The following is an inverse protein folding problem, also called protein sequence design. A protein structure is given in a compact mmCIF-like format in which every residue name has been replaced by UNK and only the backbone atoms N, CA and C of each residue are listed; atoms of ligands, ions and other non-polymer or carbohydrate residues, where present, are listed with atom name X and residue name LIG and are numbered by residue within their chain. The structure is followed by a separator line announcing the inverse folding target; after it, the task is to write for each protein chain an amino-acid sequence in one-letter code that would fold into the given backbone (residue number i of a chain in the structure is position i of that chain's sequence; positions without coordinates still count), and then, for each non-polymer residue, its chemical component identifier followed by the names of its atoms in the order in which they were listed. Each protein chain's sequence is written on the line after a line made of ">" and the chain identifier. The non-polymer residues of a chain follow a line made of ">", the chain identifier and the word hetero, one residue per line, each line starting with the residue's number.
data_IF_354761850979
#
_entry.id   IF_354761850979
#
_cell.length_a   1.000
_cell.length_b   1.000
_cell.length_c   1.000
_cell.angle_alpha   90.00
_cell.angle_beta   90.00
_cell.angle_gamma   90.00
#
_symmetry.space_group_name_H-M   'P 1'
#
loop_
_entity.id
_entity.type
_entity.pdbx_description
1 polymer ?
#
# COMPACT_ATOMS: atom_id res chain seq x y z
N UNK A 1 -14.30 10.37 1.51
CA UNK A 1 -12.54 10.02 2.59
C UNK A 1 -12.97 10.02 3.94
N UNK A 2 -13.85 11.25 4.10
CA UNK A 2 -14.13 11.67 5.67
C UNK A 2 -14.91 10.14 6.31
N UNK A 3 -16.07 9.76 5.70
CA UNK A 3 -17.03 8.19 5.86
C UNK A 3 -15.53 6.95 5.80
N UNK A 4 -14.87 7.02 5.22
CA UNK A 4 -13.77 6.29 5.40
C UNK A 4 -13.09 6.22 7.08
N UNK A 5 -12.37 7.15 7.00
CA UNK A 5 -11.82 7.65 8.46
C UNK A 5 -12.82 8.10 9.69
N UNK A 6 -13.98 7.78 9.79
CA UNK A 6 -15.34 7.36 10.64
C UNK A 6 -15.81 6.30 10.94
N UNK A 7 -15.32 5.67 9.97
CA UNK A 7 -15.99 4.27 9.83
C UNK A 7 -17.37 3.92 9.30
N UNK A 8 -17.78 4.55 8.71
CA UNK A 8 -19.14 5.01 8.49
C UNK A 8 -19.38 4.49 6.50
N UNK A 9 -18.37 4.52 6.26
CA UNK A 9 -18.01 3.69 5.01
C UNK A 9 -18.66 3.10 4.27
N UNK A 10 -19.73 2.70 3.26
CA UNK A 10 -20.12 1.22 2.84
C UNK A 10 -19.54 0.62 2.44
N UNK A 11 -19.22 -0.87 2.96
CA UNK A 11 -17.86 -1.65 2.44
C UNK A 11 -18.13 -1.57 0.94
N UNK A 12 -16.43 -1.73 0.68
CA UNK A 12 -16.49 -1.86 -0.67
C UNK A 12 -16.17 -0.36 -1.45
N UNK A 13 -16.97 0.45 -0.38
CA UNK A 13 -17.31 1.96 -1.71
C UNK A 13 -16.28 2.19 -2.44
N UNK A 14 -14.94 2.70 -2.19
CA UNK A 14 -13.83 3.22 -3.15
C UNK A 14 -13.47 1.54 -4.51
N UNK A 15 -14.10 0.95 -4.06
CA UNK A 15 -13.75 0.12 -5.11
C UNK A 15 -14.23 0.02 -6.86
N UNK A 16 -15.29 0.86 -6.90
CA UNK A 16 -15.66 1.56 -8.21
C UNK A 16 -14.27 2.15 -8.81
N UNK A 17 -13.39 3.22 -7.87
CA UNK A 17 -12.27 3.79 -8.53
C UNK A 17 -11.20 3.16 -8.97
N UNK A 18 -10.93 2.23 -7.79
CA UNK A 18 -9.98 1.29 -8.08
C UNK A 18 -10.13 0.16 -9.67
N UNK A 19 -11.22 -0.19 -9.29
CA UNK A 19 -11.48 -0.61 -10.85
C UNK A 19 -11.30 -0.36 -11.88
N UNK A 20 -11.66 1.37 -12.05
CA UNK A 20 -11.10 1.99 -13.38
C UNK A 20 -9.93 2.67 -13.47
N UNK A 21 -9.51 2.75 -12.06
CA UNK A 21 -7.96 2.67 -12.17
C UNK A 21 -7.44 1.63 -13.25
N UNK A 22 -7.55 0.57 -12.96
CA UNK A 22 -7.21 -0.87 -13.82
C UNK A 22 -7.60 -0.97 -14.94
N UNK A 23 -8.60 -0.66 -15.24
CA UNK A 23 -9.29 -0.69 -16.50
C UNK A 23 -8.72 0.52 -17.41
N UNK A 24 -8.17 1.61 -16.85
CA UNK A 24 -7.39 2.70 -17.50
C UNK A 24 -5.49 1.98 -17.83
N UNK A 25 -4.98 1.59 -17.11
CA UNK A 25 -4.13 0.24 -17.29
C UNK A 25 -4.51 -0.63 -17.75
N UNK A 26 -5.43 -1.36 -18.66
CA UNK A 26 -5.64 -2.23 -19.13
C UNK A 26 -5.80 -1.48 -20.83
N UNK A 27 -7.00 -0.45 -20.56
CA UNK A 27 -6.67 0.15 -21.75
C UNK A 27 -5.72 0.87 -23.17
N UNK A 28 -4.35 1.14 -21.74
CA UNK A 28 -3.15 1.35 -22.63
C UNK A 28 -2.73 0.53 -22.83
N UNK A 29 -2.64 -0.92 -22.01
CA UNK A 29 -1.78 -2.24 -22.57
C UNK A 29 -2.23 -2.55 -23.79
N UNK A 30 -3.60 -2.49 -24.15
CA UNK A 30 -4.38 -3.00 -25.41
C UNK A 30 -3.83 -2.02 -26.81
N UNK A 31 -3.30 -0.97 -26.62
CA UNK A 31 -2.93 0.31 -27.53
C UNK A 31 -1.24 0.29 -27.56
N UNK A 32 -0.63 0.25 -26.36
CA UNK A 32 1.07 -0.32 -26.64
C UNK A 32 1.23 -1.02 -27.52
N UNK A 33 2.92 -1.19 -28.09
CA UNK A 33 3.58 -2.27 -28.29
C UNK A 33 3.20 -3.76 -27.61
N UNK A 34 3.18 -4.64 -27.85
CA UNK A 34 3.34 -5.83 -27.07
C UNK A 34 4.40 -6.18 -26.34
N UNK A 35 5.70 -5.46 -26.39
CA UNK A 35 6.51 -5.47 -25.63
C UNK A 35 6.87 -4.28 -24.85
N UNK A 36 5.85 -3.49 -24.48
CA UNK A 36 6.24 -2.59 -23.86
C UNK A 36 5.72 -2.51 -22.47
N UNK A 37 6.07 -2.02 -21.33
CA UNK A 37 5.54 -2.42 -19.70
C UNK A 37 5.39 -0.66 -19.05
N UNK A 38 4.39 -0.90 -18.69
CA UNK A 38 3.78 -0.09 -17.94
C UNK A 38 4.19 0.21 -16.30
N UNK A 39 4.33 1.12 -15.89
CA UNK A 39 5.47 1.69 -14.21
C UNK A 39 3.94 2.30 -13.60
N UNK A 40 3.16 1.97 -13.20
CA UNK A 40 2.13 2.32 -12.16
C UNK A 40 2.91 3.01 -10.68
N UNK A 41 3.11 4.19 -10.71
CA UNK A 41 3.47 5.00 -9.30
C UNK A 41 1.81 4.90 -8.59
N UNK A 42 1.53 4.08 -7.45
CA UNK A 42 0.07 4.73 -6.55
C UNK A 42 0.74 4.01 -5.01
N UNK A 43 -0.18 4.75 -4.42
CA UNK A 43 -0.08 3.82 -2.90
C UNK A 43 -0.16 2.40 -2.53
N UNK A 44 0.71 1.62 -1.51
CA UNK A 44 0.85 0.49 -1.28
C UNK A 44 -1.13 -0.02 -1.24
N UNK A 45 -1.90 0.34 -0.58
CA UNK A 45 -3.67 0.02 -1.14
C UNK A 45 -3.85 -0.15 -2.19
N UNK A 46 -3.65 0.62 -2.76
CA UNK A 46 -4.20 0.51 -4.34
C UNK A 46 -3.39 -0.72 -5.00
N UNK A 47 -2.03 -1.10 -5.13
CA UNK A 47 -1.29 -1.62 -5.35
C UNK A 47 -1.23 -3.29 -5.00
N UNK A 48 -1.48 -3.13 -3.94
CA UNK A 48 -1.45 -4.66 -3.69
C UNK A 48 -2.52 -5.81 -3.87
N UNK A 49 -2.25 -6.90 -3.90
CA UNK A 49 -2.99 -8.05 -4.58
C UNK A 49 -4.09 -8.64 -3.47
N UNK A 50 -4.59 -8.14 -2.70
CA UNK A 50 -5.39 -8.43 -1.70
C UNK A 50 -6.33 -7.86 -1.03
N UNK A 51 -7.47 -8.13 -0.92
CA UNK A 51 -8.34 -6.91 -0.50
C UNK A 51 -8.03 -5.81 0.53
N UNK A 52 -8.17 -4.68 0.75
CA UNK A 52 -7.87 -3.62 1.81
C UNK A 52 -9.19 -4.01 3.07
N UNK A 53 -8.97 -4.63 4.15
CA UNK A 53 -9.86 -4.17 4.98
C UNK A 53 -9.18 -3.53 6.10
N UNK A 54 -10.21 -2.92 6.60
CA UNK A 54 -10.35 -2.27 8.16
C UNK A 54 -11.06 -2.35 8.99
N UNK A 55 -11.05 -2.84 10.27
CA UNK A 55 -11.85 -3.05 11.61
C UNK A 55 -12.78 -4.28 11.32
N UNK A 56 -12.29 -5.20 10.13
CA UNK A 56 -12.39 -6.27 10.17
C UNK A 56 -13.62 -6.73 8.56
N UNK A 57 -13.75 -5.26 8.08
CA UNK A 57 -14.55 -5.10 6.98
C UNK A 57 -13.92 -4.59 6.10
N UNK A 58 -14.18 -5.18 4.67
CA UNK A 58 -12.98 -4.78 3.43
C UNK A 58 -13.71 -3.46 2.58
N UNK A 59 -12.73 -2.05 3.18
CA UNK A 59 -12.72 -1.12 2.14
C UNK A 59 -12.71 -1.00 0.74
N UNK A 60 -11.90 -1.60 0.42
CA UNK A 60 -11.87 -1.74 -1.09
C UNK A 60 -11.38 -2.92 -1.93
N UNK A 61 -11.84 -3.08 -2.84
CA UNK A 61 -10.79 -4.15 -3.70
C UNK A 61 -10.16 -3.35 -4.95
N UNK A 62 -8.77 -3.75 -4.32
CA UNK A 62 -7.83 -2.30 -4.73
C UNK A 62 -7.59 -2.59 -6.29
N UNK A 63 -6.85 -2.17 -6.97
CA UNK A 63 -6.76 -2.05 -8.24
C UNK A 63 -5.21 -2.72 -8.55
N UNK A 64 -3.82 -3.28 -7.56
CA UNK A 64 -3.73 -4.25 -7.67
C UNK A 64 -4.35 -5.53 -7.42
N UNK A 65 -5.26 -6.01 -7.15
CA UNK A 65 -5.99 -7.34 -7.14
C UNK A 65 -6.70 -7.36 -8.29
N UNK A 66 -7.40 -6.42 -8.78
CA UNK A 66 -7.92 -6.48 -10.46
C UNK A 66 -7.12 -6.54 -11.20
N UNK A 67 -6.07 -6.09 -11.32
CA UNK A 67 -4.67 -6.06 -12.29
C UNK A 67 -4.11 -7.82 -11.99
N UNK A 68 -4.20 -8.39 -11.19
CA UNK A 68 -3.58 -9.59 -10.57
C UNK A 68 -4.10 -10.26 -11.17
N UNK A 69 -5.58 -10.61 -10.99
CA UNK A 69 -6.64 -11.33 -11.19
C UNK A 69 -6.98 -11.30 -13.23
N UNK A 70 -6.53 -9.89 -13.82
CA UNK A 70 -6.51 -10.01 -15.34
C UNK A 70 -5.19 -10.44 -16.32
N UNK A 71 -4.47 -10.17 -15.31
CA UNK A 71 -2.85 -10.50 -16.10
C UNK A 71 -1.85 -11.56 -15.18
N UNK A 72 -2.63 -12.14 -14.43
CA UNK A 72 -1.83 -13.09 -13.88
C UNK A 72 -0.11 -12.92 -13.12
N UNK A 73 0.67 -13.74 -13.89
CA UNK A 73 2.07 -13.51 -13.43
C UNK A 73 2.64 -12.21 -14.36
N UNK A 74 1.80 -11.68 -15.39
CA UNK A 74 1.71 -10.24 -16.25
C UNK A 74 1.46 -9.05 -15.10
N UNK A 75 1.74 -9.26 -14.12
CA UNK A 75 1.63 -8.04 -13.10
C UNK A 75 2.51 -8.51 -11.90
N UNK A 76 2.96 -7.31 -11.22
CA UNK A 76 3.97 -7.43 -10.53
C UNK A 76 3.34 -5.93 -9.03
N UNK A 77 3.47 -6.51 -8.03
CA UNK A 77 3.34 -5.79 -6.81
C UNK A 77 4.13 -5.50 -6.39
N UNK A 78 4.81 -4.38 -6.68
CA UNK A 78 6.34 -3.85 -6.04
C UNK A 78 5.94 -2.97 -4.73
N UNK A 79 5.82 -3.12 -3.31
CA UNK A 79 5.31 -2.23 -2.30
C UNK A 79 6.73 -0.94 -1.45
N UNK A 80 6.30 -0.13 -1.33
CA UNK A 80 7.18 0.90 -0.62
C UNK A 80 6.98 1.09 0.68
N UNK A 81 8.44 1.02 1.84
CA UNK A 81 8.19 1.46 3.05
C UNK A 81 9.35 1.88 3.71
N UNK A 82 9.01 2.43 5.25
CA UNK A 82 9.70 2.87 5.95
C UNK A 82 9.95 2.50 7.44
N UNK A 83 11.18 2.35 7.86
CA UNK A 83 11.12 2.27 9.06
C UNK A 83 11.06 3.21 9.86
N UNK A 84 11.72 4.23 9.77
CA UNK A 84 11.86 5.15 10.69
C UNK A 84 11.53 6.86 9.69
N UNK A 85 11.84 7.61 10.78
CA UNK A 85 11.50 9.13 9.73
C UNK A 85 10.51 9.70 9.80
N UNK A 86 9.98 10.60 8.95
CA UNK A 86 9.00 11.31 8.65
C UNK A 86 7.69 10.86 7.46
N UNK A 87 6.60 11.35 8.12
CA UNK A 87 5.26 11.27 7.07
C UNK A 87 4.49 12.09 7.02
N UNK A 88 3.68 12.39 6.17
CA UNK A 88 2.67 13.11 5.61
C UNK A 88 1.70 12.50 6.20
N UNK A 89 0.89 12.65 8.02
CA UNK A 89 -0.05 11.55 8.16
C UNK A 89 -1.49 12.37 7.70
N UNK A 90 -2.27 12.09 7.23
CA UNK A 90 -3.73 11.94 7.12
C UNK A 90 -4.51 11.91 8.09
N UNK A 91 -5.42 13.28 8.86
CA UNK A 91 -6.03 13.14 9.97
C UNK A 91 -7.04 13.68 9.85
N UNK A 92 -8.37 12.74 10.58
CA UNK A 92 -9.63 13.16 10.41
C UNK A 92 -9.54 14.39 10.98
N UNK A 93 -10.21 15.58 10.14
CA UNK A 93 -10.70 17.09 10.57
C UNK A 93 -12.26 17.04 9.30
N UNK A 94 -12.96 16.53 10.18
CA UNK A 94 -14.08 17.27 9.47
C UNK A 94 -14.53 18.57 8.69
N UNK A 95 -14.27 19.52 9.59
CA UNK A 95 -14.47 20.88 9.55
C UNK A 95 -13.03 20.90 8.68
N UNK A 96 -12.14 20.81 8.26
CA UNK A 96 -11.09 21.21 7.05
C UNK A 96 -11.62 21.17 5.60
N UNK A 97 -11.95 22.02 4.98
CA UNK A 97 -12.46 22.54 4.00
C UNK A 97 -10.93 22.69 2.74
N UNK A 98 -10.72 22.09 1.73
CA UNK A 98 -12.25 21.03 1.07
C UNK A 98 -12.18 19.61 1.01
N UNK A 99 -11.37 18.60 2.19
CA UNK A 99 -11.36 17.50 2.06
C UNK A 99 -11.94 16.71 2.62
N UNK A 100 -12.09 17.69 4.38
CA UNK A 100 -12.37 16.68 5.57
C UNK A 100 -11.31 16.07 6.12
N UNK A 101 -10.48 16.47 6.17
CA UNK A 101 -8.92 15.86 6.68
C UNK A 101 -7.72 17.06 6.38
N UNK A 102 -6.83 17.10 7.46
CA UNK A 102 -5.88 18.10 7.59
C UNK A 102 -4.70 16.56 7.15
N UNK A 103 -3.33 17.18 7.04
CA UNK A 103 -2.16 16.85 6.64
C UNK A 103 -1.19 17.41 7.55
N UNK A 104 -0.82 16.38 8.35
CA UNK A 104 0.37 16.99 9.40
C UNK A 104 1.89 16.15 9.06
N UNK A 105 2.83 16.66 9.70
CA UNK A 105 3.83 16.27 9.57
C UNK A 105 4.25 15.48 10.70
N UNK A 106 4.52 14.00 10.97
CA UNK A 106 4.30 13.05 11.78
C UNK A 106 5.63 12.44 11.36
N UNK A 107 5.99 12.52 13.29
CA UNK A 107 7.32 11.11 13.03
C UNK A 107 6.65 9.36 13.14
N UNK A 108 7.39 9.01 12.04
CA UNK A 108 6.96 7.70 12.66
C UNK A 108 7.78 6.87 13.82
N UNK A 109 6.52 6.21 14.51
CA UNK A 109 6.62 5.51 15.92
C UNK A 109 7.48 4.00 15.37
N UNK A 110 8.41 3.37 16.47
CA UNK A 110 8.84 2.81 15.89
C UNK A 110 7.69 1.03 15.51
N UNK A 111 8.78 0.65 14.44
CA UNK A 111 8.07 -0.93 13.63
C UNK A 111 7.50 -1.54 14.66
N UNK A 112 6.09 -1.89 14.29
CA UNK A 112 5.05 -2.61 15.33
C UNK A 112 5.32 -4.58 15.14
N UNK A 113 5.32 -5.12 15.87
CA UNK A 113 6.22 -6.23 15.77
C UNK A 113 4.58 -7.04 14.59
N UNK A 114 5.19 -7.73 14.01
CA UNK A 114 4.68 -8.55 12.56
C UNK A 114 3.97 -7.59 11.46
N UNK A 115 4.97 -6.33 12.03
CA UNK A 115 5.06 -5.66 10.34
C UNK A 115 6.19 -6.01 9.56
N UNK A 116 5.95 -5.95 8.70
CA UNK A 116 7.39 -5.97 7.45
C UNK A 116 8.52 -5.41 8.09
N UNK A 117 8.43 -3.87 8.48
CA UNK A 117 9.16 -3.11 8.74
C UNK A 117 10.37 -3.42 9.89
N UNK A 118 9.30 -3.93 10.99
CA UNK A 118 10.43 -4.71 12.40
C UNK A 118 11.11 -5.84 11.59
N UNK A 119 10.44 -6.66 10.49
CA UNK A 119 11.76 -7.31 9.73
C UNK A 119 12.54 -7.26 9.73
N UNK A 120 12.58 -5.72 8.49
CA UNK A 120 13.40 -5.61 8.10
C UNK A 120 14.90 -4.87 8.96
N UNK A 121 14.21 -4.06 10.42
CA UNK A 121 14.85 -3.64 11.41
C UNK A 121 15.62 -4.66 12.00
N UNK A 122 14.74 -5.64 12.50
CA UNK A 122 15.35 -7.05 13.31
C UNK A 122 17.04 -7.80 12.32
N UNK A 123 16.21 -7.28 10.89
CA UNK A 123 17.47 -8.21 10.35
C UNK A 123 18.61 -7.10 10.12
N UNK A 124 18.56 -5.63 10.25
CA UNK A 124 19.46 -4.85 10.42
C UNK A 124 19.81 -4.38 9.33
N UNK A 125 18.71 -4.51 8.18
CA UNK A 125 19.24 -4.03 6.27
C UNK A 125 18.54 -2.97 6.22
N UNK A 126 19.74 -2.18 5.75
CA UNK A 126 19.37 -0.76 5.17
C UNK A 126 18.32 -0.27 4.25
N UNK A 127 18.88 0.64 2.89
CA UNK A 127 17.85 0.62 1.67
C UNK A 127 18.10 -0.77 0.91
N UNK A 128 17.05 -1.14 0.93
CA UNK A 128 16.79 -2.87 0.18
C UNK A 128 15.69 -2.59 -0.23
N UNK A 129 15.76 -4.23 -1.29
CA UNK A 129 14.33 -4.70 -1.78
C UNK A 129 14.42 -5.80 -1.79
N UNK A 130 13.67 -6.56 -0.90
CA UNK A 130 12.85 -7.83 -0.49
C UNK A 130 12.21 -8.48 -1.89
N UNK A 131 12.59 -9.40 -2.15
CA UNK A 131 11.93 -10.56 -3.23
C UNK A 131 11.06 -11.56 -2.50
N UNK A 132 9.85 -10.91 -1.76
CA UNK A 132 8.71 -12.02 -1.09
C UNK A 132 8.26 -13.30 -1.78
N UNK A 133 8.28 -13.69 -3.30
CA UNK A 133 8.32 -14.60 -3.72
C UNK A 133 8.94 -15.83 -3.72
N UNK A 134 10.05 -15.72 -3.58
CA UNK A 134 11.50 -16.34 -2.71
C UNK A 134 11.32 -16.73 -1.53
N UNK A 135 10.44 -16.01 -0.51
CA UNK A 135 10.46 -16.66 1.14
C UNK A 135 10.12 -17.77 1.10
N UNK A 136 10.50 -18.42 1.80
CA UNK A 136 10.37 -20.06 2.70
C UNK A 136 9.25 -20.48 3.40
N UNK A 137 8.62 -21.31 2.96
CA UNK A 137 7.48 -21.69 4.01
C UNK A 137 5.72 -20.93 4.20
N UNK A 138 5.41 -20.93 5.29
CA UNK A 138 4.10 -20.21 4.76
C UNK A 138 3.40 -18.76 3.87
N UNK A 139 2.72 -18.36 3.83
CA UNK A 139 2.28 -17.06 3.29
C UNK A 139 1.65 -16.21 4.35
N UNK A 140 1.40 -16.63 5.72
CA UNK A 140 0.51 -16.58 6.60
C UNK A 140 1.02 -17.25 7.96
N UNK A 141 0.64 -16.66 9.31
CA UNK A 141 0.98 -17.04 10.53
C UNK A 141 1.55 -16.44 11.07
N UNK A 142 2.07 -17.04 12.03
CA UNK A 142 3.06 -16.56 13.15
C UNK A 142 4.62 -16.04 12.58
N UNK A 143 5.47 -15.28 12.96
CA UNK A 143 6.62 -14.72 12.02
C UNK A 143 6.60 -14.58 10.70
N UNK A 144 5.14 -14.37 9.96
CA UNK A 144 4.98 -14.09 8.68
C UNK A 144 4.31 -12.55 9.05
N UNK A 145 5.02 -12.09 8.53
CA UNK A 145 4.33 -9.83 8.21
C UNK A 145 3.33 -9.96 8.04
N UNK A 146 2.13 -9.28 8.62
CA UNK A 146 0.75 -9.40 8.61
C UNK A 146 0.16 -7.87 8.62
N UNK A 147 1.36 -6.83 8.68
CA UNK A 147 1.13 -5.52 7.86
C UNK A 147 2.11 -4.75 7.58
N UNK A 148 1.70 -4.19 6.71
CA UNK A 148 2.77 -2.98 6.18
C UNK A 148 2.31 -1.35 6.22
N UNK A 149 3.25 -0.72 6.53
CA UNK A 149 3.30 0.93 6.97
C UNK A 149 2.02 1.74 5.95
N UNK A 150 1.22 2.42 6.66
CA UNK A 150 0.57 3.19 5.33
C UNK A 150 0.61 4.72 6.18
N UNK A 151 1.01 5.65 5.48
CA UNK A 151 0.95 6.96 6.29
C UNK A 151 2.07 6.96 7.79
N UNK A 152 0.99 7.29 8.84
CA UNK A 152 0.89 7.14 10.03
C UNK A 152 0.87 5.50 10.98
N UNK A 153 0.05 4.92 10.31
CA UNK A 153 -0.43 3.98 10.58
C UNK A 153 0.10 2.25 10.12
N UNK A 154 -0.99 1.12 9.77
CA UNK A 154 -0.66 0.45 9.29
C UNK A 154 -1.68 0.14 8.15
N UNK A 155 -1.72 -0.62 7.24
CA UNK A 155 -2.39 -1.80 6.82
C UNK A 155 -2.51 -2.90 6.78
N UNK A 156 -3.52 -3.68 7.32
CA UNK A 156 -3.25 -5.43 7.79
C UNK A 156 -3.65 -5.78 6.78
N UNK A 157 -2.54 -6.79 6.38
CA UNK A 157 -2.84 -7.54 4.57
C UNK A 157 -1.60 -8.32 5.19
N UNK A 158 -2.12 -9.55 4.64
CA UNK A 158 -0.74 -11.04 4.42
C UNK A 158 -0.04 -10.14 3.45
N UNK A 159 1.09 -10.01 4.02
CA UNK A 159 2.04 -9.30 2.96
C UNK A 159 3.03 -9.89 1.90
N UNK A 160 3.15 -10.99 2.17
CA UNK A 160 3.69 -11.77 1.26
C UNK A 160 2.98 -12.37 0.16
N UNK A 161 1.43 -11.96 0.50
CA UNK A 161 0.28 -12.57 -0.62
C UNK A 161 0.25 -11.19 -1.60
N UNK A 162 -0.01 -10.13 -0.66
CA UNK A 162 0.04 -8.92 -1.13
C UNK A 162 0.75 -7.93 -2.35
N UNK A 163 2.07 -8.31 -2.06
CA UNK A 163 3.45 -8.22 -2.60
C UNK A 163 4.29 -9.11 -3.40
N UNK A 164 4.46 -8.82 -4.17
CA UNK A 164 5.78 -9.78 -4.95
C UNK A 164 7.04 -9.20 -4.68
N UNK A 165 7.25 -7.66 -4.40
CA UNK A 165 8.48 -7.20 -3.60
C UNK A 165 8.04 -6.05 -2.78
N UNK A 166 8.97 -5.21 -1.44
CA UNK A 166 8.82 -4.77 -1.18
C UNK A 166 10.35 -4.30 -0.85
N UNK A 167 10.12 -2.64 -1.24
CA UNK A 167 11.43 -2.02 -0.93
C UNK A 167 11.27 -0.86 0.35
N UNK A 168 12.44 -1.71 1.16
CA UNK A 168 12.54 -0.39 2.40
C UNK A 168 13.41 0.74 1.98
N UNK A 169 13.01 1.65 2.81
CA UNK A 169 13.22 3.05 2.99
C UNK A 169 14.01 3.21 4.90
N UNK A 170 15.27 2.77 4.78
CA UNK A 170 15.42 2.93 6.07
C UNK A 170 14.97 4.02 7.30
N UNK A 171 14.93 5.65 6.73
CA UNK A 171 14.79 6.59 7.12
C UNK A 171 13.47 7.40 6.30
N UNK A 172 12.64 7.86 6.39
CA UNK A 172 11.85 8.75 5.54
C UNK A 172 11.96 10.19 6.10
N UNK A 173 12.05 11.04 4.84
CA UNK A 173 11.78 12.89 5.26
C UNK A 173 10.14 13.35 4.54
N UNK A 174 9.83 14.12 4.93
CA UNK A 174 8.85 15.22 4.38
C UNK A 174 9.39 15.32 3.14
N UNK A 175 8.40 14.77 1.93
CA UNK A 175 8.96 15.75 0.39
C UNK A 175 8.29 17.13 0.40
N UNK A 176 9.42 17.60 0.27
CA UNK A 176 9.68 19.34 -0.02
C UNK A 176 9.59 19.78 -1.48
N UNK A 177 9.34 20.94 -2.08
CA UNK A 177 9.09 21.29 -3.43
C UNK A 177 8.08 20.87 -4.06
N UNK A 178 7.48 19.76 -3.69
CA UNK A 178 6.28 19.33 -4.49
C UNK A 178 5.17 20.46 -5.13
N UNK A 179 5.40 21.01 -6.57
CA UNK A 179 4.48 21.71 -7.05
C UNK A 179 3.59 21.43 -7.30
N UNK A 180 2.40 20.44 -6.60
CA UNK A 180 1.25 21.13 -7.54
C UNK A 180 -0.06 21.70 -6.54
#
# INVERSE_FOLDING_TARGET
>A
MAAAYTGEALPAASTSRDRFMAATVGWWLDRLDPDIRIVVMAHNAHIQRTPVVYGGQTLTLPMGLHLARSLGAGYLAVGLTSGAGRTAALMPAPDAEPYGFAIDDMELAPPEPGSIEADFEAAGIGLAAANLRAAPGASTGSGVPDRVRMDSGYIETPVLQAFDAIVHVPRSTLAGGLWF
#
